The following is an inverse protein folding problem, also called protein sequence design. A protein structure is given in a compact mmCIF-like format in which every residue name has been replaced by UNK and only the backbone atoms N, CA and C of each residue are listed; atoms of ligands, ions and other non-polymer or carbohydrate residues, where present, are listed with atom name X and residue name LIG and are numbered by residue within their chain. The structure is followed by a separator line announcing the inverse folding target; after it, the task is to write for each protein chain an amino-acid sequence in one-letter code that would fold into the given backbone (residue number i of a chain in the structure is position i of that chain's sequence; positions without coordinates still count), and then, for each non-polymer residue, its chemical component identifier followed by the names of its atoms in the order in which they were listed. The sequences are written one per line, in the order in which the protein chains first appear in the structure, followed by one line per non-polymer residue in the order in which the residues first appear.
data_IF_118795954893
#
_entry.id   IF_118795954893
#
_cell.length_a   1.000
_cell.length_b   1.000
_cell.length_c   1.000
_cell.angle_alpha   90.00
_cell.angle_beta   90.00
_cell.angle_gamma   90.00
#
_symmetry.space_group_name_H-M   'P 1'
#
loop_
_entity.id
_entity.type
_entity.pdbx_description
1 polymer ?
#
# COMPACT_ATOMS: atom_id res chain seq x y z
N UNK A 1 -43.22 -8.37 -49.73
CA UNK A 1 -41.36 -8.97 -49.91
C UNK A 1 -41.19 -7.72 -49.51
N UNK A 2 -40.54 -6.70 -48.36
CA UNK A 2 -39.91 -5.55 -47.99
C UNK A 2 -40.09 -5.26 -46.79
N UNK A 3 -39.17 -6.02 -45.84
CA UNK A 3 -39.09 -5.40 -44.58
C UNK A 3 -38.14 -6.27 -44.03
N UNK A 4 -36.83 -6.75 -44.25
CA UNK A 4 -35.64 -6.68 -43.91
C UNK A 4 -34.40 -5.84 -43.68
N UNK A 5 -34.67 -4.85 -44.90
CA UNK A 5 -33.54 -4.15 -45.19
C UNK A 5 -33.44 -2.80 -44.43
N UNK A 6 -34.55 -2.69 -43.37
CA UNK A 6 -34.31 -1.81 -42.21
C UNK A 6 -33.95 -1.58 -40.65
N UNK A 7 -33.58 -3.01 -40.72
CA UNK A 7 -33.00 -3.50 -39.59
C UNK A 7 -31.06 -3.23 -39.69
N UNK A 8 -30.56 -3.64 -40.59
CA UNK A 8 -29.21 -3.51 -40.80
C UNK A 8 -28.61 -2.42 -40.87
N UNK A 9 -29.19 -1.53 -41.37
CA UNK A 9 -28.81 -0.05 -41.26
C UNK A 9 -28.71 0.98 -40.14
N UNK A 10 -29.68 0.09 -39.19
CA UNK A 10 -29.72 0.93 -37.91
C UNK A 10 -28.44 0.47 -36.89
N UNK A 11 -28.15 -1.08 -37.09
CA UNK A 11 -26.88 -1.66 -36.33
C UNK A 11 -25.84 -1.24 -36.69
N UNK A 12 -25.65 -1.24 -37.95
CA UNK A 12 -24.60 -0.55 -38.16
C UNK A 12 -24.24 1.18 -37.90
N UNK A 13 -25.14 2.33 -38.00
CA UNK A 13 -25.04 3.07 -37.47
C UNK A 13 -25.25 3.51 -35.94
N UNK A 14 -25.37 2.64 -35.13
CA UNK A 14 -25.50 2.18 -33.15
C UNK A 14 -23.90 1.60 -33.22
N UNK A 15 -23.40 0.58 -34.12
CA UNK A 15 -22.25 0.33 -34.05
C UNK A 15 -21.01 1.39 -34.74
N UNK A 16 -21.20 2.14 -35.04
CA UNK A 16 -20.40 3.46 -35.27
C UNK A 16 -20.65 4.58 -34.63
N UNK A 17 -21.51 4.94 -33.46
CA UNK A 17 -22.18 5.83 -32.66
C UNK A 17 -21.16 5.01 -31.28
N UNK A 18 -21.22 4.02 -31.28
CA UNK A 18 -20.21 3.45 -29.95
C UNK A 18 -18.94 3.57 -29.90
N UNK A 19 -18.46 3.37 -31.46
CA UNK A 19 -16.70 3.35 -31.77
C UNK A 19 -16.60 4.83 -31.55
N UNK A 20 -17.09 5.56 -32.55
CA UNK A 20 -17.26 7.02 -32.22
C UNK A 20 -17.11 7.23 -30.55
N UNK A 21 -18.13 7.29 -29.86
CA UNK A 21 -17.96 7.79 -28.10
C UNK A 21 -16.83 6.77 -27.78
N UNK A 22 -16.37 5.26 -27.56
CA UNK A 22 -14.74 5.10 -27.46
C UNK A 22 -13.98 5.54 -27.85
N UNK A 23 -14.10 6.16 -28.93
CA UNK A 23 -12.89 6.88 -29.55
C UNK A 23 -12.74 8.74 -29.15
N UNK A 24 -14.16 8.93 -28.27
CA UNK A 24 -14.36 10.42 -27.85
C UNK A 24 -13.47 10.26 -26.39
N UNK A 25 -14.07 9.50 -25.71
CA UNK A 25 -13.55 9.34 -24.29
C UNK A 25 -12.13 9.01 -24.40
N UNK A 26 -11.76 7.79 -25.26
CA UNK A 26 -9.94 7.96 -25.37
C UNK A 26 -9.16 9.13 -25.60
N UNK A 27 -9.73 10.35 -26.23
CA UNK A 27 -9.37 11.73 -26.75
C UNK A 27 -9.40 12.12 -25.45
N UNK A 28 -10.45 12.24 -24.24
CA UNK A 28 -10.06 12.66 -23.16
C UNK A 28 -9.44 12.01 -22.42
N UNK A 29 -8.81 11.20 -22.25
CA UNK A 29 -7.68 10.63 -21.54
C UNK A 29 -6.87 10.84 -22.01
N UNK A 30 -6.27 11.55 -22.97
CA UNK A 30 -4.98 11.90 -23.85
C UNK A 30 -4.46 13.41 -22.91
N UNK A 31 -5.71 13.82 -22.32
CA UNK A 31 -5.56 15.09 -21.40
C UNK A 31 -5.08 14.75 -20.36
N UNK A 32 -3.86 15.06 -19.94
CA UNK A 32 -3.26 14.98 -18.45
C UNK A 32 -4.40 15.73 -17.23
N UNK A 33 -5.08 15.46 -16.51
CA UNK A 33 -6.41 15.66 -15.87
C UNK A 33 -5.45 16.53 -14.71
N UNK A 34 -5.85 18.10 -15.02
CA UNK A 34 -4.99 18.94 -13.40
C UNK A 34 -6.06 18.32 -12.53
N UNK A 35 -4.93 18.27 -11.16
CA UNK A 35 -5.68 17.95 -9.97
C UNK A 35 -4.93 18.98 -8.98
N UNK A 36 -6.19 19.35 -8.56
CA UNK A 36 -5.74 20.84 -7.35
C UNK A 36 -5.78 20.07 -6.43
N UNK A 37 -5.12 19.93 -5.21
CA UNK A 37 -4.92 19.62 -4.04
C UNK A 37 -4.44 20.36 -3.14
N UNK A 38 -4.57 20.45 -1.57
CA UNK A 38 -4.92 21.55 -1.02
C UNK A 38 -3.33 20.99 -0.07
N UNK A 39 -2.66 21.31 0.04
CA UNK A 39 -1.20 20.96 0.36
C UNK A 39 -0.65 22.13 1.58
N UNK A 40 -0.42 21.92 2.79
CA UNK A 40 0.19 22.49 4.20
C UNK A 40 1.45 23.41 3.11
N UNK A 41 1.91 24.94 3.45
CA UNK A 41 2.60 25.39 3.35
C UNK A 41 4.26 24.68 3.50
N UNK A 42 4.61 24.13 4.68
CA UNK A 42 5.47 22.96 5.26
C UNK A 42 5.99 21.96 3.75
N UNK A 43 4.65 21.77 3.25
CA UNK A 43 4.59 20.21 2.34
C UNK A 43 5.64 20.98 1.27
N UNK A 44 4.06 21.73 0.62
CA UNK A 44 4.28 22.12 -0.40
C UNK A 44 6.11 22.48 -0.60
N UNK A 45 7.16 23.40 0.52
CA UNK A 45 7.98 23.64 0.25
C UNK A 45 8.91 22.61 0.47
N UNK A 46 8.88 21.07 0.66
CA UNK A 46 9.40 19.70 1.06
C UNK A 46 9.63 19.42 0.22
N UNK A 47 8.41 19.48 -1.11
CA UNK A 47 8.21 18.98 -2.42
C UNK A 47 9.12 19.53 -2.99
N UNK A 48 9.03 20.61 -3.56
CA UNK A 48 9.76 21.93 -4.35
C UNK A 48 11.46 21.16 -3.74
N UNK A 49 11.67 21.55 -2.59
CA UNK A 49 13.11 20.89 -2.15
C UNK A 49 13.54 19.89 -2.78
N UNK A 50 12.75 18.46 -2.67
CA UNK A 50 13.04 16.99 -3.33
C UNK A 50 13.14 17.21 -4.28
N UNK A 51 12.35 18.37 -5.04
CA UNK A 51 12.32 17.91 -6.97
C UNK A 51 13.69 19.12 -7.44
N UNK A 52 14.05 19.85 -7.11
CA UNK A 52 15.03 20.46 -7.31
C UNK A 52 16.36 19.68 -7.11
N UNK A 53 16.01 19.07 -5.77
CA UNK A 53 17.89 18.13 -5.53
C UNK A 53 17.71 16.84 -6.23
N UNK A 54 16.65 16.86 -7.04
CA UNK A 54 16.50 15.55 -7.97
C UNK A 54 16.16 15.57 -9.42
N UNK A 55 16.68 17.24 -9.73
CA UNK A 55 16.94 17.89 -11.14
C UNK A 55 15.40 17.69 -11.87
N UNK A 56 14.59 17.45 -11.40
CA UNK A 56 12.98 17.55 -11.46
C UNK A 56 12.16 18.19 -11.53
N UNK A 57 11.00 18.32 -12.26
CA UNK A 57 9.85 19.04 -11.96
C UNK A 57 9.22 18.54 -10.69
N UNK A 58 8.50 19.20 -10.16
CA UNK A 58 7.17 19.15 -8.81
C UNK A 58 5.78 17.99 -9.79
N UNK A 59 5.96 18.13 -10.90
CA UNK A 59 4.83 17.42 -11.27
C UNK A 59 5.15 15.53 -11.60
N UNK A 60 6.77 16.09 -12.24
CA UNK A 60 7.55 14.58 -12.27
C UNK A 60 7.61 14.04 -11.26
N UNK A 61 7.81 14.49 -9.49
CA UNK A 61 8.15 14.00 -8.63
C UNK A 61 6.97 13.60 -8.13
N UNK A 62 5.31 14.47 -8.06
CA UNK A 62 4.53 13.90 -7.33
C UNK A 62 3.76 12.32 -8.66
N UNK A 63 3.95 12.78 -9.39
CA UNK A 63 3.74 11.29 -10.87
C UNK A 63 4.15 10.37 -10.20
N UNK A 64 5.50 10.19 -10.34
CA UNK A 64 6.34 9.01 -9.74
C UNK A 64 6.15 8.16 -8.65
N UNK A 65 6.23 9.37 -7.41
CA UNK A 65 5.41 9.23 -5.88
C UNK A 65 3.91 8.30 -6.02
N UNK A 66 2.82 9.00 -6.62
CA UNK A 66 1.78 8.52 -6.66
C UNK A 66 1.98 6.89 -7.57
N UNK A 67 2.52 7.19 -8.28
CA UNK A 67 2.41 5.73 -9.11
C UNK A 67 3.33 4.30 -8.23
N UNK A 68 4.24 4.40 -8.06
CA UNK A 68 4.64 3.61 -7.39
C UNK A 68 4.50 3.25 -5.89
N UNK A 69 3.98 3.99 -5.21
CA UNK A 69 2.90 4.15 -3.97
C UNK A 69 1.87 3.42 -4.34
N UNK A 70 1.02 3.10 -4.92
CA UNK A 70 0.49 2.31 -5.08
C UNK A 70 0.20 0.47 -5.70
N UNK A 71 1.53 0.55 -6.68
CA UNK A 71 2.37 -0.61 -6.98
C UNK A 71 2.72 -1.79 -5.91
N UNK A 72 3.69 -0.25 -4.69
CA UNK A 72 3.93 -1.38 -3.81
C UNK A 72 3.13 -1.94 -2.50
N UNK A 73 1.85 -1.01 -2.83
CA UNK A 73 0.70 -1.63 -1.08
C UNK A 73 -0.22 -2.93 -2.32
N UNK A 74 -0.27 -2.88 -3.40
CA UNK A 74 -0.77 -3.94 -4.40
C UNK A 74 -0.08 -5.24 -3.94
N UNK A 75 1.11 -5.44 -4.34
CA UNK A 75 2.58 -6.31 -4.26
C UNK A 75 2.41 -7.13 -2.48
N UNK A 76 2.01 -6.11 -1.62
CA UNK A 76 2.01 -6.29 -0.15
C UNK A 76 0.90 -7.18 -0.33
N UNK A 77 -0.58 -6.46 -0.24
CA UNK A 77 -1.74 -7.18 0.08
C UNK A 77 -1.49 -8.45 -1.12
N UNK A 78 -1.42 -8.77 -2.33
CA UNK A 78 -1.65 -10.39 -2.63
C UNK A 78 -0.34 -11.24 -2.23
N UNK A 79 0.98 -11.04 -1.96
CA UNK A 79 1.57 -11.45 -0.90
C UNK A 79 1.18 -11.98 0.65
N UNK A 80 -0.24 -11.35 1.13
CA UNK A 80 -0.77 -11.27 2.31
C UNK A 80 -1.49 -12.09 2.23
N UNK A 81 -2.54 -11.92 0.61
CA UNK A 81 -3.68 -13.21 0.35
C UNK A 81 -2.82 -14.50 -0.06
N UNK A 82 -1.76 -14.30 -0.82
CA UNK A 82 -1.17 -15.74 -0.65
C UNK A 82 -0.82 -16.61 0.42
N UNK A 83 -0.21 -15.37 1.53
CA UNK A 83 0.37 -16.35 2.69
C UNK A 83 -0.80 -16.72 3.95
N UNK A 84 -2.00 -16.30 3.37
CA UNK A 84 -3.41 -16.33 4.10
C UNK A 84 -3.74 -17.44 3.48
N UNK A 85 -3.91 -17.44 2.65
CA UNK A 85 -4.38 -18.82 1.16
C UNK A 85 -3.68 -20.01 1.89
N UNK A 86 -2.19 -19.46 1.87
CA UNK A 86 -1.34 -21.15 2.38
C UNK A 86 -1.17 -22.03 3.50
N UNK A 87 -1.45 -20.34 4.82
CA UNK A 87 -1.63 -20.77 6.07
C UNK A 87 -3.37 -21.67 6.66
N UNK A 88 -4.50 -20.70 5.44
CA UNK A 88 -5.59 -21.12 5.68
C UNK A 88 -6.01 -22.11 4.75
N UNK A 89 -5.09 -23.04 3.88
CA UNK A 89 -5.14 -24.45 3.29
C UNK A 89 -4.68 -25.66 4.13
N UNK A 90 -4.02 -25.64 5.69
CA UNK A 90 -3.51 -25.76 6.46
C UNK A 90 -4.76 -26.27 7.48
N UNK A 91 -5.58 -25.01 7.62
CA UNK A 91 -6.63 -24.36 8.66
C UNK A 91 -7.75 -25.18 8.39
N UNK A 92 -8.08 -25.41 6.89
CA UNK A 92 -9.01 -25.25 6.42
C UNK A 92 -10.11 -27.11 6.47
N UNK A 93 -9.00 -28.23 7.05
CA UNK A 93 -9.12 -29.16 7.95
C UNK A 93 -9.67 -29.19 8.99
N UNK A 94 -9.74 -28.02 9.62
CA UNK A 94 -10.03 -28.00 11.26
C UNK A 94 -11.01 -27.57 11.30
N UNK A 95 -12.15 -26.33 10.58
CA UNK A 95 -12.70 -25.02 10.97
C UNK A 95 -14.31 -25.12 10.33
N UNK A 96 -14.36 -26.15 9.82
CA UNK A 96 -15.91 -26.14 8.93
C UNK A 96 -17.13 -26.40 9.93
N UNK A 97 -16.52 -25.12 11.39
CA UNK A 97 -17.36 -25.06 12.36
C UNK A 97 -17.54 -23.81 13.31
N UNK A 98 -17.03 -22.82 12.15
CA UNK A 98 -18.05 -21.77 12.70
C UNK A 98 -18.04 -20.23 11.20
N UNK A 99 -19.32 -20.32 10.17
CA UNK A 99 -19.53 -19.17 9.54
C UNK A 99 -19.74 -18.16 10.11
N UNK A 100 -19.78 -16.90 9.43
CA UNK A 100 -20.30 -15.72 9.35
C UNK A 100 -19.78 -14.38 10.26
N UNK A 101 -18.24 -14.52 9.89
CA UNK A 101 -17.81 -13.17 10.62
C UNK A 101 -16.70 -12.80 9.43
N UNK A 102 -16.61 -12.94 8.03
CA UNK A 102 -15.43 -12.18 7.42
C UNK A 102 -16.09 -11.44 6.32
N UNK A 103 -16.84 -10.43 6.90
CA UNK A 103 -16.50 -9.14 6.25
C UNK A 103 -16.64 -7.69 6.59
N UNK A 104 -15.36 -8.25 7.43
CA UNK A 104 -15.32 -6.19 8.33
C UNK A 104 -13.40 -6.22 9.00
N UNK A 105 -12.60 -7.06 8.06
CA UNK A 105 -11.51 -6.46 8.08
C UNK A 105 -11.47 -5.25 7.89
N UNK A 106 -11.54 -3.96 8.83
CA UNK A 106 -11.13 -2.84 8.66
C UNK A 106 -9.85 -2.71 8.61
N UNK A 107 -9.11 -1.89 7.88
CA UNK A 107 -7.07 -1.88 7.42
C UNK A 107 -7.12 -1.76 9.08
N UNK A 108 -5.58 -2.66 8.80
CA UNK A 108 -4.80 -2.64 9.94
C UNK A 108 -3.47 -1.56 9.59
N UNK A 109 -3.83 -0.52 10.40
CA UNK A 109 -2.48 0.23 9.98
C UNK A 109 -1.52 -0.75 10.91
N UNK A 110 -0.48 -0.29 10.82
CA UNK A 110 0.85 -0.47 11.93
C UNK A 110 0.21 -0.34 13.36
N UNK A 111 0.66 -1.55 14.32
CA UNK A 111 -0.10 -1.09 15.20
C UNK A 111 1.28 0.38 15.98
N UNK A 112 -0.11 0.90 16.60
CA UNK A 112 0.79 1.88 17.84
C UNK A 112 2.12 1.35 18.73
N UNK A 113 2.85 2.30 19.31
CA UNK A 113 4.22 1.41 19.79
C UNK A 113 3.62 1.16 21.30
N UNK A 114 2.04 1.56 21.87
CA UNK A 114 1.61 1.37 22.89
C UNK A 114 0.86 -0.27 22.76
N UNK A 115 0.65 -0.59 21.50
CA UNK A 115 0.15 -2.69 21.52
C UNK A 115 1.35 -3.09 21.36
N UNK A 116 2.56 -2.86 21.51
CA UNK A 116 4.09 -3.56 20.96
C UNK A 116 3.88 -4.64 22.64
N UNK A 117 3.71 -5.50 22.40
CA UNK A 117 3.93 -6.40 23.51
C UNK A 117 5.49 -6.55 24.18
N UNK A 118 6.32 -6.80 23.14
CA UNK A 118 7.79 -6.83 22.89
C UNK A 118 8.13 -6.83 21.72
N UNK A 119 9.37 -7.18 21.90
CA UNK A 119 10.58 -6.90 20.52
C UNK A 119 11.31 -8.38 20.64
N UNK A 120 11.27 -9.73 19.52
CA UNK A 120 11.47 -10.41 18.73
C UNK A 120 13.32 -10.02 17.82
N UNK A 121 14.01 -10.66 17.96
CA UNK A 121 15.39 -9.92 16.84
C UNK A 121 14.91 -11.53 15.89
N UNK A 122 15.09 -10.85 14.75
CA UNK A 122 15.34 -11.35 13.63
C UNK A 122 16.26 -11.14 12.35
N UNK A 123 16.57 -12.32 11.57
CA UNK A 123 17.06 -11.69 10.74
C UNK A 123 16.06 -11.79 9.16
N UNK A 124 16.10 -10.45 8.62
CA UNK A 124 15.40 -10.24 7.27
C UNK A 124 15.52 -10.83 6.53
N UNK A 125 14.07 -11.47 5.65
CA UNK A 125 14.71 -12.19 4.40
C UNK A 125 14.17 -11.30 3.51
N UNK A 126 13.78 -9.64 3.40
CA UNK A 126 13.07 -9.00 3.30
C UNK A 126 13.58 -7.92 3.12
N UNK A 127 13.57 -6.42 2.25
CA UNK A 127 14.05 -5.76 2.48
C UNK A 127 12.96 -4.40 3.34
N UNK A 128 13.07 -4.10 4.48
CA UNK A 128 12.06 -3.66 5.27
C UNK A 128 12.67 -1.55 5.70
N UNK A 129 11.68 -1.17 6.13
CA UNK A 129 11.95 0.27 6.57
C UNK A 129 11.40 0.09 8.24
N UNK A 130 12.82 0.84 9.02
CA UNK A 130 12.35 1.13 10.64
C UNK A 130 11.30 2.34 10.55
N UNK A 131 10.35 1.47 11.38
CA UNK A 131 9.44 2.84 11.68
C UNK A 131 9.65 3.67 12.52
N UNK A 132 10.67 3.57 12.99
CA UNK A 132 11.43 4.83 13.70
C UNK A 132 12.16 5.93 13.45
N UNK A 133 13.60 5.48 12.93
CA UNK A 133 14.10 6.26 12.02
C UNK A 133 13.92 6.33 10.90
N UNK A 134 13.14 5.58 9.83
CA UNK A 134 12.41 5.22 8.94
C UNK A 134 14.17 5.13 7.80
N UNK A 135 15.60 4.01 7.95
CA UNK A 135 16.16 3.45 7.83
C UNK A 135 15.95 2.67 7.12
N UNK A 136 16.79 2.25 5.71
CA UNK A 136 16.38 1.45 4.86
C UNK A 136 16.98 0.05 5.68
N UNK A 137 16.47 -0.87 6.06
CA UNK A 137 16.76 -2.61 6.45
C UNK A 137 17.03 -3.46 5.15
N UNK A 138 18.24 -3.74 4.73
CA UNK A 138 18.47 -4.70 4.12
C UNK A 138 18.26 -6.07 3.93
N UNK A 139 17.48 -7.01 3.36
CA UNK A 139 17.46 -8.51 3.91
C UNK A 139 19.26 -8.88 3.92
N UNK A 140 19.19 -9.97 4.84
CA UNK A 140 19.91 -10.79 5.48
C UNK A 140 20.43 -9.44 6.97
N UNK A 141 19.82 -8.02 7.15
CA UNK A 141 20.13 -7.90 8.45
C UNK A 141 19.70 -8.19 9.59
N UNK A 142 19.81 -7.78 10.78
CA UNK A 142 19.23 -8.00 11.78
C UNK A 142 18.42 -6.97 12.03
N UNK A 143 16.98 -7.07 12.73
CA UNK A 143 16.00 -6.13 13.15
C UNK A 143 15.39 -6.73 14.27
N UNK A 144 14.31 -6.21 14.63
CA UNK A 144 13.47 -6.21 15.95
C UNK A 144 12.03 -6.17 15.12
N UNK A 145 11.17 -7.03 15.82
CA UNK A 145 10.20 -7.44 15.14
C UNK A 145 9.22 -7.18 16.51
N UNK A 146 7.98 -6.32 16.47
CA UNK A 146 6.68 -6.07 17.44
C UNK A 146 6.49 -7.20 17.38
N UNK A 147 5.78 -7.88 18.71
CA UNK A 147 5.02 -8.92 19.14
C UNK A 147 3.74 -8.31 19.43
N UNK A 148 2.64 -8.56 18.79
CA UNK A 148 1.16 -7.78 19.29
C UNK A 148 -0.10 -9.06 19.51
N UNK A 149 -0.47 -8.91 20.44
CA UNK A 149 -1.54 -9.70 20.66
C UNK A 149 -2.87 -9.57 19.41
N UNK A 150 -3.17 -8.63 19.05
CA UNK A 150 -3.76 -8.49 17.33
C UNK A 150 -3.15 -8.99 16.08
N UNK A 151 -3.99 -9.14 14.95
CA UNK A 151 -3.34 -10.11 13.94
C UNK A 151 -3.23 -8.38 13.10
N UNK A 152 -2.25 -8.02 12.70
CA UNK A 152 -2.08 -6.94 12.13
C UNK A 152 -0.97 -6.93 11.09
N UNK A 153 -0.45 -5.41 10.63
CA UNK A 153 1.01 -5.32 10.53
C UNK A 153 1.63 -5.20 11.53
N UNK A 154 3.19 -5.31 11.13
CA UNK A 154 3.83 -5.70 12.09
C UNK A 154 5.35 -4.68 12.60
N UNK A 155 5.65 -3.55 13.52
CA UNK A 155 6.23 -3.19 13.42
C UNK A 155 7.23 -3.70 13.38
N UNK A 156 8.99 -3.23 12.88
CA UNK A 156 9.97 -3.63 12.07
C UNK A 156 10.89 -2.19 13.02
N UNK A 157 11.88 -2.51 13.97
CA UNK A 157 13.03 -1.32 13.74
C UNK A 157 14.25 -1.89 13.76
N UNK A 158 14.99 -0.94 13.88
CA UNK A 158 16.81 -1.42 13.05
C UNK A 158 17.21 -1.32 14.78
N UNK A 159 18.53 -2.07 14.59
CA UNK A 159 18.71 -2.83 16.10
C UNK A 159 19.07 -1.27 16.91
N UNK A 160 19.82 -0.29 16.07
CA UNK A 160 20.01 0.91 17.00
C UNK A 160 19.32 1.49 17.52
N UNK A 161 17.90 1.09 17.18
CA UNK A 161 16.49 1.92 17.59
C UNK A 161 16.41 1.29 18.51
N UNK A 162 16.80 -0.21 18.40
CA UNK A 162 15.97 -1.28 19.30
C UNK A 162 17.06 -0.87 20.85
N UNK A 163 18.17 -0.85 20.41
CA UNK A 163 19.46 -0.28 21.64
C UNK A 163 19.14 0.87 22.61
N UNK A 164 18.36 1.51 21.72
CA UNK A 164 18.17 2.99 22.16
C UNK A 164 16.29 2.66 23.28
N UNK A 165 15.80 2.01 22.68
CA UNK A 165 14.77 1.46 23.95
C UNK A 165 14.86 0.43 24.73
N UNK A 166 16.00 -0.17 25.01
CA UNK A 166 16.34 -1.04 26.16
C UNK A 166 17.37 0.17 27.14
N UNK A 167 17.80 1.13 26.53
CA UNK A 167 18.50 1.82 27.52
C UNK A 167 17.74 2.87 28.24
N UNK A 168 16.60 2.95 27.18
CA UNK A 168 15.50 3.87 27.95
C UNK A 168 14.25 3.52 29.04
N UNK A 169 14.99 1.87 29.11
CA UNK A 169 13.52 1.37 30.31
C UNK A 169 14.74 1.48 31.75
N UNK A 170 15.93 0.92 31.40
CA UNK A 170 16.64 1.04 32.95
C UNK A 170 17.31 2.18 33.37
N UNK A 171 16.24 3.40 32.91
CA UNK A 171 16.98 4.72 33.38
C UNK A 171 15.74 5.08 34.64
N UNK A 172 14.31 4.54 34.22
CA UNK A 172 12.81 4.13 35.16
C UNK A 172 12.88 3.60 36.17
N UNK A 173 14.37 2.78 36.35
CA UNK A 173 14.13 2.10 37.45
C UNK A 173 13.84 2.72 38.91
N UNK A 174 12.88 2.78 40.02
CA UNK A 174 12.74 3.04 41.40
C UNK A 174 14.01 2.11 42.24
N UNK A 175 15.07 3.13 42.66
CA UNK A 175 15.76 2.74 43.74
C UNK A 175 15.20 3.02 44.61
#
# INVERSE_FOLDING_TARGET
MGQTESNTGRRDDEARAEEAAAAAEDRGERKDKVLHARIPPSRDREIKRRARGLGMSVSTVVRNVLLHTFDLVEDIVNDSTNLALSIAGDEAKRDERKGDRHRAAKKASAPRRDEILGWHEAILNLNAVCDRCNAILAKGTRAAIGICDTPGERSIICPDCLAKLSAAGDDDAPT
#
